data_IF_735808768885
#
_entry.id   IF_735808768885
#
_cell.length_a   1.000
_cell.length_b   1.000
_cell.length_c   1.000
_cell.angle_alpha   90.00
_cell.angle_beta   90.00
_cell.angle_gamma   90.00
#
_symmetry.space_group_name_H-M   'P 1'
#
loop_
_entity.id
_entity.type
_entity.pdbx_description
1 polymer ?
#
# COMPACT_ATOMS: atom_id res chain seq x y z
N UNK A 1 7.98 -4.27 -19.29
CA UNK A 1 7.95 -3.03 -18.67
C UNK A 1 8.98 -2.93 -17.81
N UNK A 2 9.91 -1.44 -18.29
CA UNK A 2 10.57 -1.12 -17.41
C UNK A 2 10.27 -0.22 -16.18
N UNK A 3 10.45 0.65 -14.70
CA UNK A 3 9.53 1.09 -14.07
C UNK A 3 10.63 1.51 -13.30
N UNK A 4 10.75 3.16 -12.67
CA UNK A 4 11.30 3.61 -11.04
C UNK A 4 10.78 3.47 -10.42
N UNK A 5 11.48 3.26 -9.43
CA UNK A 5 11.50 2.78 -8.05
C UNK A 5 11.16 4.16 -6.92
N UNK A 6 9.95 4.56 -6.28
CA UNK A 6 9.89 5.86 -6.11
C UNK A 6 10.44 6.30 -4.68
N UNK A 7 10.55 7.41 -4.35
CA UNK A 7 10.79 8.01 -3.28
C UNK A 7 12.28 8.64 -3.00
N UNK A 8 13.40 8.36 -4.12
CA UNK A 8 14.61 8.29 -3.82
C UNK A 8 15.15 8.96 -4.88
N UNK A 9 15.49 10.26 -5.21
CA UNK A 9 15.73 10.96 -6.56
C UNK A 9 17.41 10.76 -6.43
N UNK A 10 17.80 10.27 -5.30
CA UNK A 10 19.51 9.38 -5.97
C UNK A 10 19.75 8.66 -7.04
N UNK A 11 18.47 7.69 -6.77
CA UNK A 11 18.29 6.64 -8.02
C UNK A 11 18.11 7.43 -9.22
N UNK A 12 18.48 8.61 -9.92
CA UNK A 12 18.36 9.57 -10.80
C UNK A 12 17.51 8.90 -12.40
N UNK A 13 16.48 8.05 -11.82
CA UNK A 13 15.55 7.85 -12.57
C UNK A 13 15.90 6.09 -13.72
N UNK A 14 17.07 6.04 -12.78
CA UNK A 14 17.03 4.35 -13.21
C UNK A 14 16.08 3.53 -13.19
N UNK A 15 15.30 2.40 -13.88
CA UNK A 15 14.37 1.88 -13.63
C UNK A 15 15.08 0.61 -12.20
N UNK A 16 14.37 -0.04 -11.98
CA UNK A 16 14.69 -1.52 -11.02
C UNK A 16 15.16 -2.56 -11.71
N UNK A 17 16.22 -2.59 -11.14
CA UNK A 17 16.54 -4.43 -11.60
C UNK A 17 16.25 -5.42 -11.80
N UNK A 18 15.56 -5.90 -10.90
CA UNK A 18 14.02 -7.17 -10.99
C UNK A 18 13.30 -6.69 -9.49
N UNK A 19 12.26 -7.86 -9.80
CA UNK A 19 11.48 -8.10 -9.00
C UNK A 19 12.17 -9.11 -7.32
N UNK A 20 11.92 -8.36 -6.18
CA UNK A 20 11.94 -9.17 -5.04
C UNK A 20 11.34 -9.94 -4.39
N UNK A 21 9.99 -8.99 -4.40
CA UNK A 21 8.65 -9.67 -3.97
C UNK A 21 7.86 -9.25 -4.72
N UNK A 22 6.02 -9.55 -5.35
CA UNK A 22 5.53 -9.10 -6.20
C UNK A 22 4.30 -8.44 -4.67
N UNK A 23 4.16 -6.66 -5.45
CA UNK A 23 3.85 -5.46 -5.29
C UNK A 23 2.12 -6.58 -5.57
N UNK A 24 1.26 -6.05 -4.58
CA UNK A 24 -0.51 -6.13 -4.64
C UNK A 24 -0.73 -4.71 -4.76
N UNK A 25 -2.33 -4.33 -5.32
CA UNK A 25 -3.71 -4.18 -4.88
C UNK A 25 -4.54 -4.80 -4.29
N UNK A 26 -5.45 -4.07 -3.15
CA UNK A 26 -5.93 -5.20 -2.27
C UNK A 26 -6.95 -4.03 -2.11
N UNK A 27 -8.30 -4.46 -2.29
CA UNK A 27 -9.38 -3.75 -2.46
C UNK A 27 -10.91 -4.25 -1.54
N UNK A 28 -11.27 -3.27 -0.08
CA UNK A 28 -12.65 -3.98 0.35
C UNK A 28 -13.85 -3.13 -0.08
N UNK A 29 -14.70 -3.99 -0.44
CA UNK A 29 -15.77 -2.44 -1.06
C UNK A 29 -16.82 -3.28 0.58
N UNK A 30 -17.20 -2.04 0.76
CA UNK A 30 -18.33 -2.26 1.73
C UNK A 30 -19.37 -2.22 1.07
N UNK A 31 -20.63 -2.59 1.27
CA UNK A 31 -22.31 -2.18 0.99
C UNK A 31 -22.94 -2.69 1.79
N UNK A 32 -23.78 -1.07 2.34
CA UNK A 32 -24.99 -1.08 3.35
C UNK A 32 -25.65 -0.15 2.65
N UNK A 33 -27.20 -0.99 2.91
CA UNK A 33 -28.40 0.24 1.86
C UNK A 33 -28.60 -0.02 0.73
N UNK A 34 -27.87 -0.69 0.08
CA UNK A 34 -27.44 -0.19 -1.57
C UNK A 34 -26.59 0.61 -1.78
N UNK A 35 -25.97 1.54 -0.76
CA UNK A 35 -24.76 2.11 -1.05
C UNK A 35 -23.27 1.71 -1.26
N UNK A 36 -22.45 1.74 -2.23
CA UNK A 36 -21.00 1.25 -2.01
C UNK A 36 -20.14 1.97 -1.87
N UNK A 37 -18.95 1.62 -1.05
CA UNK A 37 -17.70 2.18 -0.74
C UNK A 37 -16.42 1.46 -0.90
N UNK A 38 -15.34 2.04 -0.76
CA UNK A 38 -14.22 1.08 -1.31
C UNK A 38 -12.90 1.76 -0.72
N UNK A 39 -12.18 1.09 -0.12
CA UNK A 39 -10.93 0.92 0.39
C UNK A 39 -10.18 0.23 -0.96
N UNK A 40 -8.79 0.78 -1.13
CA UNK A 40 -7.67 0.37 -2.09
C UNK A 40 -7.10 0.42 -1.02
N UNK A 41 -5.60 -0.48 -0.57
CA UNK A 41 -4.36 -0.49 0.03
C UNK A 41 -3.34 -0.97 -1.46
N UNK A 42 -2.55 -0.16 -1.70
CA UNK A 42 -1.52 -0.02 -3.14
C UNK A 42 0.11 -0.17 -2.67
N UNK A 43 0.60 -1.20 -3.23
CA UNK A 43 1.95 -1.65 -2.65
C UNK A 43 2.88 -0.33 -3.54
N UNK A 44 2.86 0.81 -3.63
CA UNK A 44 3.09 1.80 -4.30
C UNK A 44 3.88 3.24 -3.51
N UNK A 45 4.77 4.27 -3.88
CA UNK A 45 5.66 4.92 -2.79
C UNK A 45 4.08 6.05 -2.94
N UNK A 46 3.79 6.67 -4.21
CA UNK A 46 2.60 7.46 -4.20
C UNK A 46 1.50 7.05 -5.39
N UNK A 47 0.85 8.15 -5.30
CA UNK A 47 -0.70 7.96 -5.87
C UNK A 47 -1.26 9.17 -6.94
N UNK A 48 -1.31 9.49 -7.40
CA UNK A 48 -1.62 10.54 -8.65
C UNK A 48 -2.95 10.63 -8.45
N UNK A 49 -3.98 11.37 -8.59
CA UNK A 49 -5.52 11.52 -8.45
C UNK A 49 -6.10 11.00 -9.60
N UNK A 50 -5.05 11.20 -11.16
CA UNK A 50 -5.67 10.78 -12.31
C UNK A 50 -5.83 8.85 -12.34
N UNK A 51 -4.44 8.72 -11.63
CA UNK A 51 -4.58 7.23 -11.45
C UNK A 51 -5.24 6.30 -10.90
N UNK A 52 -6.35 7.56 -9.21
CA UNK A 52 -7.55 6.63 -8.70
C UNK A 52 -8.45 7.33 -9.86
N UNK A 53 -8.63 8.08 -10.36
CA UNK A 53 -9.85 8.40 -11.14
C UNK A 53 -9.80 7.49 -12.10
N UNK A 54 -8.90 7.20 -12.89
CA UNK A 54 -8.70 6.22 -14.27
C UNK A 54 -9.23 4.64 -13.94
N UNK A 55 -8.58 4.50 -12.87
CA UNK A 55 -8.97 3.37 -12.31
C UNK A 55 -10.36 2.87 -11.59
N UNK A 56 -11.03 3.83 -10.75
CA UNK A 56 -12.26 3.76 -10.86
C UNK A 56 -13.20 3.45 -12.04
N UNK A 57 -12.92 4.53 -13.16
CA UNK A 57 -13.54 4.17 -14.83
C UNK A 57 -13.89 3.17 -14.64
N UNK A 58 -12.21 2.42 -14.87
CA UNK A 58 -12.37 1.17 -15.63
C UNK A 58 -12.71 0.01 -15.11
N UNK A 59 -12.63 0.21 -13.77
CA UNK A 59 -13.65 -0.92 -12.59
C UNK A 59 -14.77 -0.99 -13.27
N UNK A 60 -15.89 0.41 -13.17
CA UNK A 60 -17.07 0.44 -14.50
C UNK A 60 -18.16 -0.17 -12.92
N UNK A 61 -17.49 0.21 -11.96
CA UNK A 61 -18.89 -0.72 -10.68
C UNK A 61 -19.65 0.77 -10.28
N UNK A 62 -21.38 0.20 -10.54
CA UNK A 62 -22.29 0.95 -10.32
C UNK A 62 -22.24 1.39 -9.03
N UNK A 63 -22.82 2.64 -8.56
CA UNK A 63 -22.59 3.14 -7.56
C UNK A 63 -21.55 3.55 -6.44
N UNK A 64 -20.11 2.85 -7.32
CA UNK A 64 -18.78 3.22 -7.06
C UNK A 64 -17.95 4.86 -8.00
N UNK A 65 -18.29 5.83 -7.25
CA UNK A 65 -17.54 6.65 -7.47
C UNK A 65 -16.19 7.41 -6.65
N UNK A 66 -15.72 8.44 -6.92
CA UNK A 66 -14.38 8.93 -6.65
C UNK A 66 -14.54 9.67 -5.29
N UNK A 67 -15.79 10.09 -4.99
CA UNK A 67 -16.05 10.47 -3.39
C UNK A 67 -16.66 9.86 -2.75
N UNK A 68 -16.77 8.52 -3.10
CA UNK A 68 -16.75 6.80 -2.35
C UNK A 68 -15.98 6.04 -2.08
N UNK A 69 -14.38 6.50 -2.92
CA UNK A 69 -13.16 5.38 -2.65
C UNK A 69 -12.15 6.17 -2.18
N UNK A 70 -11.34 5.04 -1.19
CA UNK A 70 -10.22 5.67 -0.61
C UNK A 70 -9.04 4.72 -1.14
N UNK A 71 -8.33 5.21 -1.48
CA UNK A 71 -6.90 4.71 -2.22
C UNK A 71 -5.79 4.87 -1.47
N UNK A 72 -4.92 4.35 -0.97
CA UNK A 72 -4.01 4.32 0.12
C UNK A 72 -2.59 3.67 -0.32
N UNK A 73 -1.74 4.81 -0.39
CA UNK A 73 -0.34 3.84 -1.15
C UNK A 73 0.21 3.21 0.75
N UNK A 74 1.09 2.74 1.04
CA UNK A 74 1.48 1.90 1.64
C UNK A 74 3.14 2.27 2.08
N UNK A 75 3.46 3.12 0.52
CA UNK A 75 4.50 4.32 0.76
C UNK A 75 5.49 3.95 0.93
N UNK A 76 5.75 2.63 0.11
CA UNK A 76 7.23 1.87 0.38
C UNK A 76 8.24 2.28 -0.93
N UNK A 77 9.22 2.74 -0.51
CA UNK A 77 9.87 3.35 -1.55
C UNK A 77 10.98 2.03 -2.40
N UNK A 78 10.29 0.71 -2.40
CA UNK A 78 10.60 -0.41 -3.51
C UNK A 78 9.47 -0.46 -4.00
N UNK A 79 8.65 0.11 -4.53
CA UNK A 79 7.12 0.44 -4.65
C UNK A 79 7.33 1.24 -6.43
N UNK A 80 6.39 1.33 -7.01
CA UNK A 80 6.28 2.13 -8.30
C UNK A 80 6.53 3.39 -7.43
N UNK A 81 7.06 4.57 -8.75
CA UNK A 81 6.89 6.13 -8.65
C UNK A 81 5.43 6.74 -9.00
N UNK A 82 5.22 7.22 -7.84
CA UNK A 82 3.83 7.65 -8.16
C UNK A 82 3.75 8.62 -9.58
N UNK A 83 4.65 9.64 -9.53
CA UNK A 83 5.09 10.43 -10.30
C UNK A 83 5.20 9.94 -11.85
N UNK A 84 5.44 8.79 -12.53
CA UNK A 84 5.66 8.45 -12.95
C UNK A 84 4.22 7.60 -13.59
N UNK A 85 2.96 7.76 -12.78
CA UNK A 85 2.02 7.31 -13.25
C UNK A 85 1.01 8.69 -13.38
N UNK A 86 1.56 9.80 -13.54
CA UNK A 86 1.08 11.13 -13.35
C UNK A 86 1.04 11.86 -14.64
N UNK A 87 -0.64 11.63 -15.31
CA UNK A 87 -0.28 12.36 -16.89
C UNK A 87 0.00 13.87 -17.04
N UNK A 88 -0.07 14.47 -15.91
CA UNK A 88 -0.06 15.53 -15.56
C UNK A 88 0.99 16.12 -15.15
N UNK A 89 2.47 15.55 -15.20
CA UNK A 89 3.56 15.26 -14.35
C UNK A 89 4.29 15.63 -15.77
N UNK A 90 4.43 16.97 -16.17
CA UNK A 90 5.58 17.56 -17.34
C UNK A 90 6.55 18.02 -17.27
N UNK A 91 7.42 17.73 -15.69
CA UNK A 91 8.39 18.22 -15.34
C UNK A 91 9.65 17.89 -15.83
N UNK A 92 9.52 16.23 -16.83
CA UNK A 92 10.31 15.80 -17.34
C UNK A 92 12.10 15.36 -16.57
N UNK A 93 11.36 15.05 -15.51
CA UNK A 93 12.68 15.31 -14.23
C UNK A 93 12.73 13.69 -13.81
N UNK A 94 13.93 13.08 -14.29
CA UNK A 94 13.84 11.51 -13.92
C UNK A 94 14.41 11.61 -12.49
N UNK A 95 14.27 12.58 -11.37
CA UNK A 95 14.82 12.24 -10.28
C UNK A 95 13.66 12.00 -9.29
N UNK A 96 12.13 12.60 -9.95
CA UNK A 96 10.81 12.31 -9.15
C UNK A 96 9.94 11.90 -10.12
N UNK A 97 10.89 10.71 -11.39
CA UNK A 97 10.01 10.13 -12.58
C UNK A 97 8.87 10.84 -13.46
N UNK A 98 9.26 9.91 -14.43
CA UNK A 98 8.94 10.59 -16.05
C UNK A 98 7.56 9.63 -16.19
N UNK A 99 6.64 10.51 -16.57
CA UNK A 99 5.23 10.32 -16.77
C UNK A 99 5.30 8.77 -17.98
N UNK A 100 4.80 7.62 -17.84
CA UNK A 100 4.78 6.48 -18.32
C UNK A 100 3.32 6.11 -18.56
N UNK A 101 2.64 6.06 -19.52
CA UNK A 101 1.43 5.90 -20.26
C UNK A 101 1.36 4.36 -20.27
N UNK A 102 1.96 3.62 -20.57
CA UNK A 102 2.20 1.93 -20.13
C UNK A 102 2.13 1.45 -18.83
N UNK A 103 2.78 2.52 -18.04
CA UNK A 103 2.82 2.22 -16.45
C UNK A 103 1.80 2.49 -16.03
N UNK A 104 0.94 3.82 -16.45
CA UNK A 104 -0.56 4.20 -15.90
C UNK A 104 -1.45 3.14 -16.53
N UNK A 105 -1.12 2.37 -17.32
CA UNK A 105 -2.16 1.75 -17.81
C UNK A 105 -2.22 0.31 -17.19
N UNK A 106 -0.99 0.16 -16.76
CA UNK A 106 -0.83 -1.42 -15.98
C UNK A 106 -1.10 -1.37 -14.58
N UNK A 107 -1.03 0.24 -14.18
CA UNK A 107 -1.47 0.32 -12.52
C UNK A 107 -3.08 -0.10 -12.43
N UNK A 108 -3.71 1.14 -13.22
CA UNK A 108 -4.99 0.89 -13.81
C UNK A 108 -5.68 -0.43 -14.20
N UNK A 109 -5.65 -0.97 -14.39
CA UNK A 109 -6.40 -1.73 -15.48
C UNK A 109 -6.15 -2.85 -14.02
N UNK A 110 -4.91 -3.25 -13.27
CA UNK A 110 -4.65 -3.82 -11.96
C UNK A 110 -5.88 -3.36 -11.09
N UNK A 111 -5.59 -2.31 -10.64
CA UNK A 111 -6.64 -1.57 -9.70
C UNK A 111 -7.95 -1.76 -9.81
N UNK A 112 -8.52 -1.37 -11.44
CA UNK A 112 -9.65 -1.97 -11.98
C UNK A 112 -10.56 -3.17 -11.78
N UNK A 113 -9.04 -4.31 -11.89
CA UNK A 113 -9.36 -5.72 -11.61
C UNK A 113 -9.58 -6.15 -10.37
N UNK A 114 -8.76 -5.86 -9.11
CA UNK A 114 -8.91 -5.69 -7.92
C UNK A 114 -10.30 -5.64 -7.40
N UNK A 115 -10.97 -3.92 -7.79
CA UNK A 115 -11.90 -3.56 -7.67
C UNK A 115 -13.53 -4.45 -8.29
N UNK A 116 -13.46 -5.00 -8.99
CA UNK A 116 -14.27 -6.13 -9.52
C UNK A 116 -14.15 -7.53 -8.79
N UNK A 117 -13.00 -7.91 -8.41
CA UNK A 117 -13.11 -9.27 -7.52
C UNK A 117 -13.15 -8.52 -6.10
N UNK A 118 -13.19 -7.49 -5.58
CA UNK A 118 -13.46 -7.85 -4.17
C UNK A 118 -15.33 -7.27 -4.40
N UNK A 119 -15.69 -6.44 -5.86
CA UNK A 119 -17.23 -6.57 -5.69
C UNK A 119 -17.98 -7.87 -5.87
N UNK A 120 -17.34 -8.62 -6.45
CA UNK A 120 -17.90 -10.29 -6.29
C UNK A 120 -17.60 -10.56 -5.42
N UNK A 121 -16.77 -10.45 -4.46
CA UNK A 121 -16.77 -11.51 -3.12
C UNK A 121 -17.46 -10.69 -2.18
N UNK A 122 -18.62 -10.03 -2.88
CA UNK A 122 -19.15 -9.19 -1.26
C UNK A 122 -20.26 -10.16 -0.67
N UNK A 123 -20.14 -10.01 0.69
CA UNK A 123 -20.94 -11.30 1.60
C UNK A 123 -21.20 -10.52 2.74
N UNK A 124 -22.02 -11.09 3.96
CA UNK A 124 -22.10 -10.83 4.67
C UNK A 124 -21.26 -11.18 5.77
N UNK A 125 -20.79 -9.95 6.74
CA UNK A 125 -19.24 -10.35 7.62
C UNK A 125 -19.68 -9.45 8.99
N UNK A 126 -18.74 -9.91 10.53
CA UNK A 126 -18.92 -8.52 11.33
C UNK A 126 -18.09 -8.47 11.64
N UNK A 127 -17.69 -7.06 11.54
CA UNK A 127 -16.76 -6.10 12.27
C UNK A 127 -16.01 -6.16 13.13
N UNK A 128 -14.79 -6.17 13.55
CA UNK A 128 -14.55 -5.78 15.08
C UNK A 128 -12.94 -4.61 14.57
N UNK A 129 -12.73 -4.25 15.74
CA UNK A 129 -12.12 -3.13 15.83
C UNK A 129 -10.95 -3.33 16.97
N UNK A 130 -9.45 -3.43 17.13
CA UNK A 130 -8.81 -3.22 17.83
C UNK A 130 -7.57 -2.55 17.87
N UNK A 131 -7.05 -1.49 18.93
CA UNK A 131 -5.81 -1.09 18.85
C UNK A 131 -4.97 -1.51 19.59
N UNK A 132 -3.61 -1.73 19.31
CA UNK A 132 -2.26 -1.64 20.46
C UNK A 132 -1.18 -0.89 20.05
N UNK A 133 -0.43 -0.15 21.33
CA UNK A 133 0.76 0.62 21.23
C UNK A 133 1.95 -0.70 21.34
N UNK A 134 2.26 0.03 20.25
CA UNK A 134 4.02 -0.44 19.68
C UNK A 134 5.15 0.55 19.69
N UNK A 135 5.51 0.20 21.11
CA UNK A 135 6.82 1.24 21.40
C UNK A 135 7.61 1.38 20.93
N UNK A 136 8.84 2.25 20.68
CA UNK A 136 10.48 2.13 20.08
C UNK A 136 10.36 1.52 18.99
N UNK A 137 9.23 1.06 17.60
CA UNK A 137 9.40 0.33 16.91
C UNK A 137 9.57 1.71 15.66
N UNK A 138 9.11 2.84 16.09
CA UNK A 138 9.22 4.19 15.30
C UNK A 138 10.29 5.22 16.04
N UNK A 139 10.81 5.76 15.04
CA UNK A 139 10.96 7.77 15.95
C UNK A 139 10.69 8.55 14.64
N UNK A 140 10.32 9.54 15.29
CA UNK A 140 10.87 11.03 14.60
C UNK A 140 11.82 11.42 13.65
N UNK A 141 12.24 11.56 12.62
CA UNK A 141 13.43 11.94 11.89
C UNK A 141 13.24 13.43 12.02
N UNK A 142 12.46 14.07 12.47
CA UNK A 142 12.86 15.36 12.48
C UNK A 142 12.80 15.37 14.26
N UNK A 143 13.73 15.25 15.26
CA UNK A 143 13.76 14.83 16.23
C UNK A 143 13.04 15.56 17.09
N UNK A 144 11.25 15.67 16.83
CA UNK A 144 10.02 16.30 18.03
C UNK A 144 9.64 14.76 18.73
N UNK A 145 9.59 15.02 20.34
CA UNK A 145 9.03 13.93 20.93
C UNK A 145 7.80 13.12 20.51
N UNK A 146 7.05 13.81 19.46
CA UNK A 146 5.84 13.30 19.21
C UNK A 146 5.94 11.78 18.01
N UNK A 147 6.07 10.98 18.91
CA UNK A 147 5.93 9.36 17.96
C UNK A 147 4.60 8.68 18.08
N UNK A 148 3.97 8.62 16.63
CA UNK A 148 2.37 7.66 16.80
C UNK A 148 3.05 6.21 16.93
N UNK A 149 2.69 5.81 18.21
CA UNK A 149 2.95 4.31 18.58
C UNK A 149 1.45 3.21 17.97
N UNK A 150 0.55 3.87 17.73
CA UNK A 150 -0.44 3.50 17.96
C UNK A 150 -0.89 2.45 16.63
N UNK A 151 -1.17 1.16 16.69
CA UNK A 151 -1.33 0.11 15.43
C UNK A 151 -2.79 -0.39 16.32
N UNK A 152 -3.87 -0.12 14.76
CA UNK A 152 -5.30 -0.23 14.88
C UNK A 152 -5.46 -1.35 13.98
N UNK A 153 -6.12 -2.23 13.95
CA UNK A 153 -6.95 -3.39 13.00
C UNK A 153 -8.29 -2.87 13.17
N UNK A 154 -8.58 -3.12 11.79
CA UNK A 154 -10.20 -3.48 11.81
C UNK A 154 -10.39 -4.51 10.97
N UNK A 155 -10.73 -6.31 11.96
CA UNK A 155 -11.38 -7.15 11.53
C UNK A 155 -12.51 -7.85 10.87
N UNK A 156 -12.38 -8.14 9.91
CA UNK A 156 -13.95 -8.68 9.35
C UNK A 156 -13.84 -10.41 9.41
N UNK A 157 -14.89 -10.26 10.06
CA UNK A 157 -14.69 -12.14 10.36
C UNK A 157 -16.35 -12.59 9.13
N UNK A 158 -15.85 -14.06 8.82
CA UNK A 158 -17.43 -14.53 8.21
C UNK A 158 -18.41 -14.71 9.11
N UNK A 159 -19.72 -15.40 8.49
CA UNK A 159 -20.81 -15.81 9.33
C UNK A 159 -20.45 -16.61 10.23
N UNK A 160 -19.69 -17.37 10.04
CA UNK A 160 -18.69 -18.53 10.98
C UNK A 160 -17.77 -18.35 11.59
N UNK A 161 -17.71 -17.07 11.83
CA UNK A 161 -16.40 -16.47 12.56
C UNK A 161 -14.95 -16.96 12.10
N UNK A 162 -14.78 -17.16 11.34
CA UNK A 162 -13.23 -17.19 10.16
C UNK A 162 -12.92 -16.36 10.05
N UNK A 163 -12.11 -15.34 10.06
CA UNK A 163 -11.10 -14.28 9.81
C UNK A 163 -11.31 -14.40 8.11
N UNK A 164 -11.64 -12.82 7.69
CA UNK A 164 -12.04 -12.85 6.01
C UNK A 164 -10.62 -11.67 5.79
N UNK A 165 -11.05 -10.39 6.77
CA UNK A 165 -10.29 -9.36 6.30
C UNK A 165 -9.28 -8.80 7.02
N UNK A 166 -8.02 -8.04 7.47
CA UNK A 166 -7.34 -7.37 8.56
C UNK A 166 -7.31 -6.55 7.52
N UNK A 167 -7.50 -5.41 7.89
CA UNK A 167 -6.99 -3.76 7.42
C UNK A 167 -6.00 -3.21 8.69
N UNK A 168 -4.50 -2.76 8.83
CA UNK A 168 -3.84 -2.59 9.56
C UNK A 168 -3.93 -1.14 9.30
N UNK A 169 -4.13 -0.19 9.94
CA UNK A 169 -3.23 1.22 10.22
C UNK A 169 -2.28 1.15 11.50
N UNK A 170 -0.91 1.79 10.47
CA UNK A 170 0.25 1.75 11.48
C UNK A 170 0.75 2.76 10.66
N UNK A 171 2.11 3.99 11.25
CA UNK A 171 2.91 5.05 10.89
C UNK A 171 4.11 4.69 10.87
N UNK A 172 4.18 4.20 9.52
CA UNK A 172 5.87 3.95 9.65
C UNK A 172 6.47 4.39 8.24
N UNK A 173 7.41 5.16 7.90
CA UNK A 173 8.10 5.16 6.38
C UNK A 173 8.50 4.08 6.00
N UNK A 174 7.94 3.65 4.74
CA UNK A 174 8.58 2.76 3.66
C UNK A 174 9.88 2.55 3.40
N UNK A 175 10.84 3.44 4.06
CA UNK A 175 11.89 3.69 4.13
C UNK A 175 13.25 2.08 4.78
N UNK A 176 13.08 1.52 5.17
CA UNK A 176 14.33 0.60 5.55
C UNK A 176 14.71 0.37 4.07
N UNK A 177 14.04 0.04 2.93
CA UNK A 177 15.14 0.02 1.80
C UNK A 177 15.24 1.10 1.40
N UNK A 178 16.28 1.03 0.98
CA UNK A 178 17.44 2.60 0.35
C UNK A 178 17.71 3.50 -0.94
N UNK A 179 18.40 4.43 -0.86
CA UNK A 179 18.18 4.05 -2.98
C UNK A 179 19.35 3.09 -3.23
N UNK A 180 19.68 2.28 -2.26
CA UNK A 180 20.74 1.17 -3.22
C UNK A 180 19.69 0.23 -3.64
N UNK A 181 18.94 -0.14 -3.03
CA UNK A 181 18.34 -1.39 -3.70
C UNK A 181 16.98 -1.02 -4.30
N UNK A 182 17.12 -1.81 -5.42
CA UNK A 182 17.02 -1.41 -7.04
C UNK A 182 15.91 -2.54 -7.27
N UNK A 183 15.67 -3.25 -6.60
CA UNK A 183 14.36 -4.42 -6.91
C UNK A 183 13.06 -3.80 -6.53
N UNK A 184 12.06 -4.05 -7.51
CA UNK A 184 10.80 -4.18 -6.87
C UNK A 184 9.91 -4.64 -5.46
N UNK A 185 9.53 -4.16 -4.76
CA UNK A 185 8.64 -4.82 -3.56
C UNK A 185 7.98 -4.05 -2.73
N UNK A 186 6.90 -4.84 -2.27
CA UNK A 186 6.03 -4.00 -1.04
C UNK A 186 6.55 -3.48 0.04
N UNK A 187 7.70 -3.57 0.14
CA UNK A 187 9.19 -3.53 1.23
C UNK A 187 8.45 -4.17 2.88
N UNK A 188 8.58 -3.26 4.09
CA UNK A 188 8.31 -3.97 5.34
C UNK A 188 6.90 -4.02 5.72
N UNK A 189 5.99 -2.88 4.79
CA UNK A 189 4.54 -2.91 5.16
C UNK A 189 3.97 -4.70 3.96
N UNK A 190 4.65 -4.57 2.65
CA UNK A 190 4.15 -5.88 2.04
C UNK A 190 4.56 -7.26 2.71
N UNK A 191 5.66 -7.21 3.44
CA UNK A 191 6.26 -8.55 4.23
C UNK A 191 5.12 -8.46 5.53
N UNK A 192 4.85 -7.25 6.05
CA UNK A 192 3.94 -7.56 7.24
C UNK A 192 2.36 -8.12 6.92
N UNK A 193 2.05 -7.74 5.64
CA UNK A 193 0.89 -8.13 4.79
C UNK A 193 0.87 -9.87 4.74
N UNK A 194 1.76 -10.28 4.46
CA UNK A 194 2.28 -11.67 3.84
C UNK A 194 2.55 -12.56 5.25
N UNK A 195 3.05 -11.87 6.27
CA UNK A 195 3.17 -12.06 7.62
C UNK A 195 1.72 -12.86 8.09
N UNK A 196 1.12 -11.71 8.35
CA UNK A 196 -0.54 -12.16 8.41
C UNK A 196 -1.15 -13.08 8.16
N UNK A 197 -1.17 -12.82 6.82
CA UNK A 197 -1.68 -13.66 5.85
C UNK A 197 -1.15 -15.11 5.88
N UNK A 198 0.24 -15.24 6.46
CA UNK A 198 0.33 -16.55 6.21
C UNK A 198 0.21 -17.23 7.87
N UNK A 199 0.06 -16.40 8.68
CA UNK A 199 -0.02 -16.91 9.89
C UNK A 199 -1.51 -17.36 10.40
N UNK A 200 -2.91 -16.52 9.89
CA UNK A 200 -4.08 -17.09 9.94
C UNK A 200 -4.20 -18.22 9.12
N UNK A 201 -5.42 -19.08 9.67
CA UNK A 201 -5.85 -20.12 8.22
C UNK A 201 -6.28 -19.41 7.12
N UNK A 202 -6.02 -19.98 6.43
CA UNK A 202 -5.97 -20.17 4.71
C UNK A 202 -7.23 -19.29 4.71
N UNK A 203 -6.82 -17.94 3.74
CA UNK A 203 -7.85 -17.28 3.12
C UNK A 203 -8.20 -15.94 3.65
N UNK A 204 -7.44 -15.62 4.40
CA UNK A 204 -7.80 -14.32 4.76
C UNK A 204 -6.79 -12.98 3.99
N UNK A 205 -7.28 -11.87 3.98
CA UNK A 205 -6.91 -10.98 2.50
C UNK A 205 -6.21 -9.67 4.14
N UNK A 206 -5.14 -9.75 4.04
CA UNK A 206 -4.25 -8.49 4.95
C UNK A 206 -4.35 -7.02 4.16
N UNK A 207 -4.97 -5.89 4.48
CA UNK A 207 -4.71 -4.78 3.92
C UNK A 207 -3.68 -3.83 4.84
N UNK A 208 -2.79 -2.92 4.61
CA UNK A 208 -1.83 -1.73 5.30
C UNK A 208 -2.58 -0.75 4.55
N UNK A 209 -2.84 0.49 5.60
CA UNK A 209 -2.78 1.79 5.19
C UNK A 209 -1.73 2.63 6.04
N UNK A 210 -1.03 3.42 5.76
CA UNK A 210 -0.73 4.10 6.63
C UNK A 210 -1.51 5.31 7.33
N UNK A 211 -0.59 5.84 8.66
CA UNK A 211 -1.56 6.82 9.54
C UNK A 211 -0.48 8.01 9.19
N UNK A 212 -0.42 8.90 10.13
CA UNK A 212 0.24 10.17 9.52
C UNK A 212 1.79 9.87 9.44
N UNK A 213 2.78 9.59 8.30
CA UNK A 213 4.09 9.28 8.23
C UNK A 213 4.83 10.19 7.98
N UNK A 214 4.79 11.71 7.87
CA UNK A 214 5.65 12.67 7.45
C UNK A 214 6.63 12.47 8.43
N UNK A 215 6.91 12.45 9.30
CA UNK A 215 8.11 12.79 10.02
C UNK A 215 8.33 11.39 10.95
N UNK A 216 8.08 10.44 10.58
CA UNK A 216 7.82 9.12 11.02
C UNK A 216 8.82 8.08 10.65
N UNK A 217 10.04 6.97 10.72
CA UNK A 217 10.44 6.35 10.34
C UNK A 217 10.64 5.22 11.16
N UNK A 218 10.50 3.99 10.31
CA UNK A 218 10.96 3.00 11.07
C UNK A 218 12.11 2.65 12.34
N UNK A 219 12.37 2.27 13.40
CA UNK A 219 12.96 1.85 14.41
C UNK A 219 13.20 1.06 14.57
N UNK A 220 14.54 0.28 14.79
CA UNK A 220 14.76 -1.27 15.76
C UNK A 220 14.93 -2.66 14.99
N UNK A 221 14.54 -2.19 13.36
CA UNK A 221 14.56 -3.63 12.64
C UNK A 221 16.23 -3.91 12.41
N UNK A 222 16.42 -5.31 12.52
CA UNK A 222 17.69 -6.23 12.55
C UNK A 222 17.46 -7.02 11.31
N UNK A 223 18.74 -7.31 10.94
CA UNK A 223 19.64 -7.70 9.97
C UNK A 223 20.42 -7.32 9.45
N UNK A 224 21.14 -8.82 8.44
CA UNK A 224 22.65 -8.37 7.80
C UNK A 224 22.55 -7.94 6.44
N UNK A 225 21.21 -7.50 6.33
CA UNK A 225 20.75 -7.13 4.81
C UNK A 225 19.13 -6.28 4.96
N UNK A 226 18.74 -5.09 3.78
CA UNK A 226 17.52 -4.43 4.29
C UNK A 226 16.55 -4.89 3.73
N UNK A 227 16.74 -6.33 3.19
CA UNK A 227 15.25 -7.58 2.75
C UNK A 227 15.17 -7.77 4.25
N UNK A 228 16.37 -8.92 4.94
CA UNK A 228 16.19 -9.47 6.46
C UNK A 228 15.74 -8.17 7.39
N UNK A 229 16.19 -6.61 7.25
CA UNK A 229 15.27 -5.91 8.15
C UNK A 229 13.87 -5.88 7.53
N UNK A 230 13.65 -5.60 6.36
CA UNK A 230 12.15 -5.18 6.24
C UNK A 230 11.42 -6.63 6.41
N UNK A 231 11.70 -8.03 6.91
CA UNK A 231 11.10 -9.15 7.31
C UNK A 231 11.01 -9.23 8.44
N UNK A 232 12.02 -8.69 9.08
CA UNK A 232 11.95 -8.12 10.84
C UNK A 232 11.13 -7.75 11.27
N UNK A 233 11.03 -6.52 10.06
CA UNK A 233 10.25 -5.48 10.98
C UNK A 233 8.70 -5.75 10.53
N UNK A 234 8.27 -6.24 9.52
CA UNK A 234 6.85 -6.41 9.35
C UNK A 234 6.10 -8.24 9.29
#
# INVERSE_FOLDING_TARGET
MTTPLGGYGARDGKPAESIHDTIYAKALIFEKDGEKSALVALDVCGLPVCAVEEGIAKAGIDGLSLDRVLMAASHTHAGLEGFALDRRNIANNPHIGIFSEELLNFFTDGVAQCLREANQALQPVRAGAGQVRLPDMNRNRRKAECVDEDLTVLRLDRADGAPYVALVNYTAHGTIMTEREMLVSGGWAGVMQRTVEALKAQGVTCLFVNGALGDMSPKGAQGGSRWEMAEDYG
#
